data_IF_478608279919
#
_entry.id   IF_478608279919
#
_cell.length_a   1.000
_cell.length_b   1.000
_cell.length_c   1.000
_cell.angle_alpha   90.00
_cell.angle_beta   90.00
_cell.angle_gamma   90.00
#
_symmetry.space_group_name_H-M   'P 1'
#
loop_
_entity.id
_entity.type
_entity.pdbx_description
1 polymer ?
#
# COMPACT_ATOMS: atom_id res chain seq x y z
N UNK A 1 -30.87 9.96 -26.27
CA UNK A 1 -29.83 9.49 -26.23
C UNK A 1 -28.81 8.06 -25.75
N UNK A 2 -28.90 6.83 -26.50
CA UNK A 2 -28.67 6.00 -25.86
C UNK A 2 -27.28 5.96 -25.88
N UNK A 3 -26.94 5.38 -24.34
CA UNK A 3 -25.80 5.30 -23.76
C UNK A 3 -25.55 3.29 -23.26
N UNK A 4 -24.81 2.45 -24.63
CA UNK A 4 -24.53 1.11 -24.48
C UNK A 4 -22.91 1.46 -23.87
N UNK A 5 -23.48 0.30 -22.52
CA UNK A 5 -22.21 -0.17 -22.40
C UNK A 5 -20.47 0.35 -21.75
N UNK A 6 -20.22 -0.39 -20.39
CA UNK A 6 -19.01 -0.78 -19.77
C UNK A 6 -17.73 0.26 -19.86
N UNK A 7 -17.71 1.47 -20.73
CA UNK A 7 -16.85 2.66 -20.55
C UNK A 7 -17.49 4.01 -20.74
N UNK A 8 -17.57 4.67 -19.66
CA UNK A 8 -18.15 5.47 -19.23
C UNK A 8 -17.34 7.37 -19.52
N UNK A 9 -17.72 8.59 -19.16
CA UNK A 9 -16.96 9.36 -18.95
C UNK A 9 -17.20 10.01 -17.13
N UNK A 10 -18.10 10.17 -16.91
CA UNK A 10 -18.69 10.46 -15.54
C UNK A 10 -18.75 9.49 -14.21
N UNK A 11 -18.30 9.35 -13.31
CA UNK A 11 -19.03 8.43 -12.35
C UNK A 11 -18.90 9.94 -10.68
N UNK A 12 -20.10 8.94 -9.91
CA UNK A 12 -20.34 9.94 -8.83
C UNK A 12 -20.22 8.67 -7.71
N UNK A 13 -19.19 8.95 -6.85
CA UNK A 13 -19.25 8.15 -5.57
C UNK A 13 -18.95 9.32 -4.29
N UNK A 14 -18.96 8.33 -3.03
CA UNK A 14 -18.74 9.08 -1.80
C UNK A 14 -17.71 8.41 -1.00
N UNK A 15 -16.86 9.94 -0.93
CA UNK A 15 -15.62 9.32 0.14
C UNK A 15 -15.38 9.62 1.27
N UNK A 16 -14.91 8.86 2.30
CA UNK A 16 -14.86 9.02 3.59
C UNK A 16 -13.08 10.09 4.01
N UNK A 17 -13.61 11.17 4.04
CA UNK A 17 -12.73 12.37 4.61
C UNK A 17 -12.25 12.09 6.41
N UNK A 18 -10.94 11.68 6.27
CA UNK A 18 -10.82 12.06 8.25
C UNK A 18 -10.63 13.81 8.18
N UNK A 19 -11.14 14.32 9.28
CA UNK A 19 -10.82 15.66 9.48
C UNK A 19 -9.96 15.35 11.05
N UNK A 20 -8.56 16.08 10.29
CA UNK A 20 -7.16 15.59 11.01
C UNK A 20 -7.22 16.68 12.43
N UNK A 21 -8.05 17.35 12.70
CA UNK A 21 -7.96 18.37 14.10
C UNK A 21 -8.87 17.15 14.98
N UNK A 22 -10.16 16.78 14.30
CA UNK A 22 -10.95 16.10 15.32
C UNK A 22 -10.87 14.49 15.19
N UNK A 23 -10.08 14.14 14.52
CA UNK A 23 -10.44 12.33 14.17
C UNK A 23 -11.89 12.00 13.40
N UNK A 24 -12.38 13.03 13.48
CA UNK A 24 -13.92 12.35 12.90
C UNK A 24 -13.91 12.40 11.42
N UNK A 25 -14.91 11.22 10.64
CA UNK A 25 -14.97 10.56 9.97
C UNK A 25 -16.21 11.07 8.79
N UNK A 26 -15.75 11.77 7.59
CA UNK A 26 -17.32 12.39 7.02
C UNK A 26 -17.33 11.73 5.50
N UNK A 27 -18.62 11.45 5.54
CA UNK A 27 -18.70 11.33 3.56
C UNK A 27 -19.21 12.30 2.90
N UNK A 28 -18.18 11.96 1.90
CA UNK A 28 -17.96 13.37 1.18
C UNK A 28 -18.32 13.06 -0.50
N UNK A 29 -19.16 13.88 -1.36
CA UNK A 29 -19.67 13.13 -2.26
C UNK A 29 -18.81 13.91 -3.24
N UNK A 30 -18.47 12.95 -4.67
CA UNK A 30 -17.36 13.08 -5.86
C UNK A 30 -17.65 13.01 -6.97
N UNK A 31 -17.77 13.73 -8.11
CA UNK A 31 -17.94 13.88 -9.08
C UNK A 31 -16.67 13.52 -10.01
N UNK A 32 -16.64 12.83 -10.57
CA UNK A 32 -14.91 12.24 -11.51
C UNK A 32 -15.21 11.90 -13.03
N UNK A 33 -14.33 12.91 -13.78
CA UNK A 33 -14.93 13.08 -15.26
C UNK A 33 -13.92 12.57 -16.02
N UNK A 34 -13.74 12.14 -17.09
CA UNK A 34 -12.81 11.66 -17.83
C UNK A 34 -13.43 11.86 -19.51
N UNK A 35 -11.73 12.97 -19.73
CA UNK A 35 -12.00 13.14 -21.71
C UNK A 35 -12.42 12.04 -22.34
N UNK A 36 -11.72 10.88 -21.99
CA UNK A 36 -12.20 9.63 -23.01
C UNK A 36 -12.93 8.76 -21.82
N UNK A 37 -14.22 7.65 -22.35
CA UNK A 37 -14.79 6.39 -22.48
C UNK A 37 -14.06 5.25 -21.51
N UNK A 38 -14.01 5.27 -20.48
CA UNK A 38 -12.92 4.53 -19.46
C UNK A 38 -13.44 3.18 -18.66
N UNK A 39 -13.63 1.99 -19.15
CA UNK A 39 -13.50 0.80 -18.58
C UNK A 39 -13.72 0.91 -16.91
N UNK A 40 -14.21 -0.24 -16.13
CA UNK A 40 -13.95 0.06 -15.27
C UNK A 40 -12.52 -0.61 -14.63
N UNK A 41 -11.94 -1.13 -15.18
CA UNK A 41 -10.59 -1.76 -14.82
C UNK A 41 -9.18 -0.12 -14.53
N UNK A 42 -9.63 0.75 -15.71
CA UNK A 42 -9.00 1.57 -15.86
C UNK A 42 -9.36 2.53 -14.51
N UNK A 43 -10.39 2.61 -14.11
CA UNK A 43 -11.33 3.44 -13.20
C UNK A 43 -10.86 2.96 -11.90
N UNK A 44 -10.73 1.26 -11.62
CA UNK A 44 -10.23 1.44 -10.14
C UNK A 44 -8.79 1.90 -10.41
N UNK A 45 -7.45 1.46 -10.98
CA UNK A 45 -6.78 1.71 -11.37
C UNK A 45 -6.04 3.29 -10.82
N UNK A 46 -7.06 4.00 -11.47
CA UNK A 46 -7.12 6.22 -11.62
C UNK A 46 -7.40 6.22 -10.28
N UNK A 47 -8.35 5.72 -9.26
CA UNK A 47 -8.43 5.94 -8.18
C UNK A 47 -7.70 5.63 -7.09
N UNK A 48 -7.06 4.76 -7.59
CA UNK A 48 -5.93 3.81 -6.72
C UNK A 48 -4.87 4.76 -6.56
N UNK A 49 -4.29 5.84 -7.99
CA UNK A 49 -3.36 6.86 -7.75
C UNK A 49 -3.58 8.04 -7.35
N UNK A 50 -5.32 8.32 -7.45
CA UNK A 50 -5.81 9.73 -6.97
C UNK A 50 -5.25 9.87 -5.30
N UNK A 51 -5.47 8.54 -4.49
CA UNK A 51 -4.88 8.30 -3.18
C UNK A 51 -3.64 8.58 -2.73
N UNK A 52 -2.65 8.39 -3.45
CA UNK A 52 -1.22 8.61 -3.59
C UNK A 52 -1.20 10.20 -3.67
N UNK A 53 -2.11 10.85 -4.08
CA UNK A 53 -2.27 11.97 -4.73
C UNK A 53 -3.21 13.13 -3.38
N UNK A 54 -3.13 12.67 -2.55
CA UNK A 54 -3.80 13.27 -1.59
C UNK A 54 -2.78 13.52 -0.73
N UNK A 55 -2.36 14.74 -0.77
CA UNK A 55 -0.63 15.57 -0.25
C UNK A 55 -1.18 15.04 1.50
N UNK A 56 0.07 14.02 1.90
CA UNK A 56 0.66 13.92 3.13
C UNK A 56 0.94 15.67 2.92
N UNK A 57 0.40 16.55 3.57
CA UNK A 57 0.95 17.68 4.28
C UNK A 57 1.65 17.13 5.06
N UNK A 58 2.93 17.31 4.82
CA UNK A 58 4.02 16.48 5.85
C UNK A 58 3.70 18.22 6.98
N UNK A 59 3.15 17.27 7.81
CA UNK A 59 2.88 18.11 9.27
C UNK A 59 4.15 18.71 9.74
N UNK A 60 4.36 20.31 8.83
CA UNK A 60 5.25 21.35 9.39
C UNK A 60 4.56 21.88 11.33
N UNK A 61 5.40 21.07 12.10
CA UNK A 61 4.99 21.60 13.88
C UNK A 61 6.42 21.50 14.45
N UNK A 62 6.73 22.46 15.11
CA UNK A 62 7.52 23.75 14.83
C UNK A 62 8.90 23.78 15.55
N UNK A 63 10.00 24.15 15.04
CA UNK A 63 10.90 24.56 15.57
C UNK A 63 11.28 24.64 16.93
N UNK A 64 11.54 24.03 17.94
CA UNK A 64 13.01 24.30 18.93
C UNK A 64 13.33 23.48 19.78
N UNK A 65 14.84 22.64 19.05
CA UNK A 65 15.88 23.23 20.29
C UNK A 65 17.15 22.33 19.60
N UNK A 66 18.20 22.75 19.37
CA UNK A 66 19.17 22.10 18.75
C UNK A 66 19.55 20.62 19.30
N UNK A 67 18.96 19.59 19.64
CA UNK A 67 19.55 18.53 19.24
C UNK A 67 20.59 18.09 18.71
N UNK A 68 22.22 18.11 19.55
CA UNK A 68 23.03 17.15 18.74
C UNK A 68 23.04 16.37 17.69
N UNK A 69 23.74 16.28 16.28
CA UNK A 69 23.66 15.59 15.25
C UNK A 69 23.47 13.51 15.30
N UNK A 70 22.29 13.98 15.34
CA UNK A 70 21.75 12.42 14.96
C UNK A 70 22.67 11.71 13.98
N UNK A 71 23.24 10.71 13.93
CA UNK A 71 23.86 10.40 13.21
C UNK A 71 22.92 9.93 11.43
N UNK A 72 23.45 10.34 10.56
CA UNK A 72 22.10 10.57 9.16
C UNK A 72 21.71 8.74 9.11
N UNK A 73 20.67 8.24 9.22
CA UNK A 73 20.31 7.15 9.17
C UNK A 73 20.45 6.63 7.63
N UNK A 74 21.69 5.57 7.67
CA UNK A 74 22.04 4.83 6.58
C UNK A 74 21.20 4.23 5.67
N UNK A 75 21.65 4.41 4.47
CA UNK A 75 20.12 3.68 3.71
C UNK A 75 20.16 2.67 3.43
N UNK A 76 18.58 2.15 3.09
CA UNK A 76 18.72 0.21 3.06
C UNK A 76 19.69 0.15 1.89
N UNK A 77 19.89 0.87 0.99
CA UNK A 77 20.79 -0.12 -0.02
C UNK A 77 22.37 -0.04 0.64
N UNK A 78 23.02 1.17 1.55
CA UNK A 78 24.05 1.26 1.87
C UNK A 78 24.40 -0.07 3.31
N UNK A 79 23.09 0.01 3.72
CA UNK A 79 23.14 -1.41 4.44
C UNK A 79 23.93 -3.07 3.92
N UNK A 80 22.72 -3.15 3.10
CA UNK A 80 22.72 -4.21 2.38
C UNK A 80 24.42 -4.18 1.88
N UNK A 81 24.68 -3.57 0.80
CA UNK A 81 26.34 -3.43 0.81
C UNK A 81 27.16 -3.80 1.75
N UNK A 82 27.10 -2.81 3.01
CA UNK A 82 28.00 -3.09 4.12
C UNK A 82 27.70 -4.40 4.87
N UNK A 83 26.40 -5.23 4.45
CA UNK A 83 26.56 -6.64 5.36
C UNK A 83 26.90 -7.68 4.46
N UNK A 84 27.90 -7.48 3.11
CA UNK A 84 28.03 -8.35 2.33
C UNK A 84 28.90 -9.03 2.76
N UNK A 85 30.02 -8.79 3.57
CA UNK A 85 31.08 -9.39 4.26
C UNK A 85 30.61 -10.23 5.47
N UNK A 86 29.82 -9.93 5.85
CA UNK A 86 29.45 -11.00 6.90
C UNK A 86 28.90 -11.96 6.38
N UNK A 87 28.35 -12.06 5.28
CA UNK A 87 27.79 -13.55 4.18
C UNK A 87 28.54 -14.36 3.27
N UNK A 88 29.70 -12.98 3.02
CA UNK A 88 30.68 -13.87 1.82
C UNK A 88 32.01 -12.73 1.91
N UNK A 89 33.40 -13.22 2.66
CA UNK A 89 34.42 -12.41 3.43
C UNK A 89 35.13 -11.93 2.35
N UNK A 90 34.89 -12.42 1.10
CA UNK A 90 35.56 -12.33 -0.51
C UNK A 90 34.94 -11.01 -0.93
N UNK A 91 33.59 -10.97 -0.47
CA UNK A 91 32.96 -9.51 -0.98
C UNK A 91 32.49 -8.54 0.34
N UNK A 92 33.71 -8.39 0.91
CA UNK A 92 33.85 -7.18 1.52
C UNK A 92 33.99 -5.88 1.01
N UNK A 93 33.34 -4.76 1.15
CA UNK A 93 33.50 -3.35 0.87
C UNK A 93 33.65 -2.51 1.71
N UNK A 94 34.60 -1.41 1.24
CA UNK A 94 34.96 -0.20 2.17
C UNK A 94 34.01 0.62 2.57
N UNK A 95 33.61 1.39 3.33
CA UNK A 95 32.97 2.70 3.56
C UNK A 95 32.46 3.59 2.31
N UNK A 96 33.30 3.59 1.23
CA UNK A 96 33.60 4.54 0.05
C UNK A 96 33.38 4.15 -1.03
N UNK A 97 32.87 2.53 -0.79
CA UNK A 97 32.80 1.72 -2.15
C UNK A 97 31.51 1.62 -2.08
N UNK A 98 31.21 1.67 -0.41
CA UNK A 98 29.38 1.55 -0.41
C UNK A 98 28.76 2.65 -0.75
N UNK A 99 29.68 3.75 -0.28
CA UNK A 99 29.06 5.05 -0.62
C UNK A 99 28.82 5.19 -2.40
N UNK A 100 29.82 4.65 -3.29
CA UNK A 100 30.03 4.71 -4.35
C UNK A 100 28.71 4.32 -5.01
N UNK A 101 28.51 2.63 -4.51
CA UNK A 101 27.87 2.07 -5.13
C UNK A 101 25.88 2.23 -4.79
N UNK A 102 25.89 3.14 -3.86
CA UNK A 102 24.61 2.76 -3.01
C UNK A 102 23.41 3.77 -3.37
N UNK A 103 23.99 4.36 -4.69
CA UNK A 103 22.76 5.26 -6.04
C UNK A 103 22.66 3.71 -7.05
N UNK A 104 22.86 3.16 -7.24
CA UNK A 104 23.06 2.19 -8.38
C UNK A 104 22.20 0.33 -7.61
N UNK A 105 22.84 0.68 -6.29
CA UNK A 105 21.76 -0.59 -5.42
C UNK A 105 20.60 -0.50 -4.91
N UNK A 106 20.36 1.17 -4.83
CA UNK A 106 19.12 1.99 -4.62
C UNK A 106 18.06 1.50 -6.08
N UNK A 107 18.60 1.60 -7.27
CA UNK A 107 17.57 1.33 -8.46
C UNK A 107 17.60 0.16 -8.35
N UNK A 108 18.60 -0.45 -8.01
CA UNK A 108 17.63 -2.40 -8.13
C UNK A 108 16.90 -2.08 -7.42
N UNK A 109 16.70 -1.98 -5.31
CA UNK A 109 15.45 -1.80 -4.85
C UNK A 109 14.33 -1.25 -5.26
N UNK A 110 14.58 -0.15 -6.33
CA UNK A 110 12.97 0.97 -6.30
C UNK A 110 12.57 -0.02 -7.78
N UNK A 111 13.46 -0.70 -8.52
CA UNK A 111 12.43 -1.67 -9.59
C UNK A 111 12.13 -2.89 -8.82
N UNK A 112 11.94 -3.24 -7.59
CA UNK A 112 11.22 -4.27 -6.73
C UNK A 112 12.20 -5.38 -6.29
N UNK A 113 13.65 -5.53 -6.51
CA UNK A 113 14.45 -5.95 -6.07
C UNK A 113 14.91 -6.63 -4.70
N UNK A 114 14.78 -7.43 -3.86
CA UNK A 114 14.91 -7.67 -2.38
C UNK A 114 15.91 -7.65 -2.00
N UNK A 115 16.41 -7.74 -0.81
CA UNK A 115 17.80 -7.36 -0.31
C UNK A 115 18.40 -8.83 -0.54
N UNK A 116 17.78 -9.85 -0.23
CA UNK A 116 18.01 -11.15 -0.78
C UNK A 116 18.73 -11.74 -2.03
N UNK A 117 17.62 -10.75 -2.73
CA UNK A 117 17.99 -10.86 -4.42
C UNK A 117 19.31 -10.05 -4.95
N UNK A 118 19.37 -8.81 -4.05
CA UNK A 118 21.05 -8.28 -4.66
C UNK A 118 22.07 -8.56 -3.85
N UNK A 119 21.72 -9.18 -2.31
CA UNK A 119 22.76 -9.80 -2.04
C UNK A 119 23.06 -11.25 -2.62
N UNK A 120 22.39 -12.19 -3.59
CA UNK A 120 22.77 -13.07 -4.43
C UNK A 120 23.72 -12.67 -5.02
N UNK A 121 22.57 -12.01 -6.11
CA UNK A 121 23.23 -11.43 -7.47
C UNK A 121 24.54 -10.76 -7.22
N UNK A 122 25.01 -10.09 -5.77
CA UNK A 122 26.41 -9.90 -5.22
C UNK A 122 27.16 -10.92 -5.19
N UNK A 123 27.06 -12.15 -4.74
CA UNK A 123 27.47 -13.12 -4.30
C UNK A 123 27.98 -14.53 -4.77
N UNK A 124 26.86 -14.74 -5.71
CA UNK A 124 26.36 -15.77 -6.40
C UNK A 124 28.22 -16.11 -7.45
N UNK A 125 28.49 -17.35 -7.63
CA UNK A 125 29.16 -17.56 -8.28
C UNK A 125 30.90 -17.04 -8.61
N UNK A 126 30.99 -16.30 -7.18
CA UNK A 126 32.59 -15.82 -6.83
C UNK A 126 33.45 -16.28 -7.36
N UNK A 127 34.61 -15.86 -8.08
CA UNK A 127 36.13 -16.93 -8.24
C UNK A 127 36.59 -16.99 -6.77
N UNK A 128 37.21 -18.28 -6.85
CA UNK A 128 37.79 -18.77 -5.65
C UNK A 128 38.89 -17.49 -4.88
N UNK A 129 39.73 -16.36 -5.64
CA UNK A 129 39.97 -15.12 -5.38
C UNK A 129 39.56 -13.96 -5.60
N UNK A 130 39.33 -13.20 -4.94
CA UNK A 130 38.87 -11.62 -5.14
C UNK A 130 39.55 -10.81 -4.25
N UNK A 131 40.11 -9.79 -5.73
CA UNK A 131 41.41 -9.34 -5.31
C UNK A 131 40.44 -7.64 -5.50
N UNK A 132 39.49 -7.21 -6.03
CA UNK A 132 38.94 -6.12 -6.17
C UNK A 132 37.19 -6.65 -6.22
N UNK A 133 36.49 -6.46 -4.68
CA UNK A 133 35.24 -6.62 -4.48
C UNK A 133 34.29 -5.52 -5.29
N UNK A 134 34.87 -4.26 -4.93
CA UNK A 134 34.10 -3.43 -5.21
C UNK A 134 33.77 -3.44 -6.62
N UNK A 135 34.79 -3.65 -8.14
CA UNK A 135 34.84 -3.55 -9.17
C UNK A 135 33.85 -4.66 -9.60
N UNK A 136 33.59 -6.12 -9.02
CA UNK A 136 32.82 -7.17 -9.44
C UNK A 136 31.40 -6.29 -8.86
N UNK A 137 31.45 -5.93 -7.79
CA UNK A 137 29.71 -5.68 -7.42
C UNK A 137 29.36 -4.45 -8.21
N UNK A 138 30.63 -3.54 -8.67
CA UNK A 138 29.90 -2.50 -9.83
C UNK A 138 29.52 -3.23 -10.67
N UNK A 139 30.30 -4.22 -11.42
CA UNK A 139 29.75 -5.13 -12.67
C UNK A 139 28.79 -5.53 -13.10
N UNK A 140 28.56 -5.91 -11.49
CA UNK A 140 26.79 -6.99 -11.47
C UNK A 140 25.64 -5.84 -11.16
N UNK A 141 26.13 -4.84 -10.51
CA UNK A 141 25.09 -4.32 -10.49
C UNK A 141 24.74 -3.38 -11.85
N UNK A 142 25.26 -3.15 -12.55
CA UNK A 142 25.36 -3.06 -13.85
C UNK A 142 24.17 -3.73 -14.63
N UNK A 143 24.08 -4.74 -14.73
CA UNK A 143 22.79 -5.41 -14.55
C UNK A 143 21.68 -5.14 -13.90
N UNK A 144 20.97 -4.27 -14.50
CA UNK A 144 19.58 -4.28 -13.59
C UNK A 144 18.58 -5.26 -14.17
N UNK A 145 18.20 -5.59 -12.92
CA UNK A 145 16.68 -6.11 -13.43
C UNK A 145 15.66 -5.29 -14.06
N UNK A 146 14.88 -6.48 -14.72
CA UNK A 146 13.73 -5.88 -15.37
C UNK A 146 13.07 -5.21 -14.30
N UNK A 147 12.18 -3.76 -14.72
CA UNK A 147 11.15 -3.26 -14.00
C UNK A 147 9.69 -4.62 -13.43
N UNK A 148 10.02 -4.58 -12.57
CA UNK A 148 8.96 -5.25 -11.93
C UNK A 148 7.37 -4.60 -11.75
N UNK A 149 6.20 -5.37 -11.70
CA UNK A 149 5.18 -4.48 -11.22
C UNK A 149 5.03 -4.51 -9.83
N UNK A 150 4.73 -3.70 -9.13
CA UNK A 150 4.92 -3.29 -7.39
C UNK A 150 4.04 -4.80 -7.56
N UNK A 151 4.68 -5.73 -6.87
CA UNK A 151 4.06 -6.56 -5.78
C UNK A 151 3.57 -6.27 -4.39
N UNK A 152 2.46 -6.50 -4.22
CA UNK A 152 2.22 -5.98 -2.81
C UNK A 152 2.95 -6.60 -1.94
N UNK A 153 3.70 -6.55 -0.98
CA UNK A 153 4.17 -7.07 0.15
C UNK A 153 3.85 -7.97 0.80
N UNK A 154 3.58 -9.06 1.08
CA UNK A 154 3.02 -10.09 1.96
C UNK A 154 3.44 -9.86 3.57
N UNK A 155 4.48 -8.92 3.28
CA UNK A 155 5.03 -8.39 4.96
C UNK A 155 4.37 -7.52 5.42
N UNK A 156 4.14 -6.61 4.64
CA UNK A 156 3.81 -5.26 5.39
C UNK A 156 2.27 -5.03 5.39
N UNK A 157 1.57 -4.74 6.64
CA UNK A 157 0.05 -4.58 6.33
C UNK A 157 0.02 -3.58 5.43
N UNK A 158 -0.38 -3.89 4.21
CA UNK A 158 -1.31 -3.02 3.45
C UNK A 158 -2.19 -2.00 4.18
N UNK A 159 -2.57 -0.90 3.93
CA UNK A 159 -3.29 -0.08 4.32
C UNK A 159 -4.83 -0.59 4.61
N UNK A 160 -5.47 -1.03 5.76
CA UNK A 160 -6.64 -1.80 5.55
C UNK A 160 -7.38 -1.20 4.39
N UNK A 161 -8.28 -2.55 3.48
CA UNK A 161 -8.88 -2.25 2.50
C UNK A 161 -9.76 -0.79 2.88
N UNK A 162 -10.05 0.23 2.18
CA UNK A 162 -11.28 1.43 2.58
C UNK A 162 -12.52 0.48 2.42
N UNK A 163 -13.19 0.48 3.08
CA UNK A 163 -14.42 -0.39 2.84
C UNK A 163 -15.52 0.16 2.04
N UNK A 164 -15.76 0.26 0.93
CA UNK A 164 -16.52 0.40 -0.28
C UNK A 164 -18.01 -0.11 -0.25
N UNK A 165 -19.03 0.57 -0.54
CA UNK A 165 -20.22 0.50 -1.18
C UNK A 165 -20.32 1.04 -2.05
N UNK A 166 -20.53 0.38 -3.33
CA UNK A 166 -21.32 0.64 -4.62
C UNK A 166 -23.07 0.52 -4.86
N UNK A 167 -23.13 0.88 -5.93
CA UNK A 167 -24.95 0.70 -5.83
C UNK A 167 -24.89 0.08 -7.75
N UNK A 168 -26.32 -0.73 -7.64
CA UNK A 168 -26.62 -1.49 -8.69
C UNK A 168 -27.13 -0.44 -9.69
N UNK A 169 -26.60 -0.83 -10.97
CA UNK A 169 -26.75 0.14 -12.21
C UNK A 169 -28.34 0.22 -12.08
N UNK A 170 -28.86 -0.77 -12.25
CA UNK A 170 -29.83 -1.17 -12.08
C UNK A 170 -31.20 -1.00 -11.26
N UNK A 171 -30.99 -1.70 -10.21
CA UNK A 171 -32.21 -1.63 -8.90
C UNK A 171 -31.39 -0.24 -7.77
N UNK A 172 -30.33 0.57 -7.95
CA UNK A 172 -29.65 1.08 -7.23
C UNK A 172 -29.39 0.14 -5.38
N UNK A 173 -29.37 -1.24 -5.63
CA UNK A 173 -29.32 -1.68 -4.19
C UNK A 173 -27.86 -1.23 -3.49
N UNK A 174 -27.09 -1.19 -2.52
CA UNK A 174 -26.41 -1.03 -1.95
C UNK A 174 -25.10 -2.36 -1.97
N UNK A 175 -23.95 -2.66 -2.44
CA UNK A 175 -23.17 -3.50 -2.46
C UNK A 175 -22.12 -3.49 -2.68
N UNK A 176 -21.19 -4.69 -1.73
CA UNK A 176 -19.87 -4.27 -2.07
C UNK A 176 -19.02 -4.45 -3.39
N UNK A 177 -17.97 -3.94 -3.83
CA UNK A 177 -17.64 -4.01 -5.36
C UNK A 177 -17.63 -5.56 -6.07
N UNK A 178 -17.40 -6.51 -4.89
CA UNK A 178 -17.06 -7.96 -5.44
C UNK A 178 -18.25 -8.44 -5.41
N UNK A 179 -19.34 -8.03 -4.33
CA UNK A 179 -20.72 -8.10 -5.37
C UNK A 179 -21.75 -7.84 -6.34
N UNK A 180 -20.86 -7.06 -7.36
CA UNK A 180 -21.96 -6.42 -8.07
C UNK A 180 -21.06 -7.16 -9.70
N UNK A 181 -20.95 -7.94 -10.16
CA UNK A 181 -20.08 -8.33 -11.72
C UNK A 181 -20.95 -7.56 -12.47
N UNK A 182 -20.21 -6.86 -12.96
CA UNK A 182 -20.44 -5.81 -13.95
C UNK A 182 -21.60 -4.69 -13.92
N UNK A 183 -21.54 -4.14 -12.62
CA UNK A 183 -22.38 -3.39 -12.18
C UNK A 183 -23.64 -3.79 -11.87
N UNK A 184 -24.07 -4.86 -11.64
CA UNK A 184 -25.70 -5.15 -11.38
C UNK A 184 -25.00 -6.46 -10.09
N UNK A 185 -25.97 -5.96 -9.65
CA UNK A 185 -26.43 -6.91 -7.91
C UNK A 185 -26.76 -8.61 -8.29
N UNK A 186 -26.62 -9.31 -7.49
CA UNK A 186 -26.74 -10.71 -7.85
C UNK A 186 -28.09 -10.96 -8.23
N UNK A 187 -28.90 -10.35 -7.59
CA UNK A 187 -30.96 -10.31 -8.15
C UNK A 187 -31.40 -9.50 -9.38
N UNK A 188 -30.66 -8.99 -9.68
CA UNK A 188 -31.04 -8.25 -11.44
C UNK A 188 -29.80 -9.49 -12.42
N UNK A 189 -29.16 -10.13 -11.83
CA UNK A 189 -28.87 -10.94 -12.50
C UNK A 189 -29.55 -12.53 -12.58
N UNK A 190 -30.14 -12.33 -12.13
CA UNK A 190 -31.17 -13.69 -11.73
C UNK A 190 -30.46 -14.81 -11.24
N UNK A 191 -29.57 -14.50 -10.81
CA UNK A 191 -28.39 -15.49 -10.24
C UNK A 191 -29.07 -16.32 -9.19
N UNK A 192 -29.30 -17.45 -8.53
CA UNK A 192 -30.07 -17.97 -7.37
C UNK A 192 -29.22 -17.36 -6.04
N UNK A 193 -29.73 -17.92 -5.21
CA UNK A 193 -29.08 -17.37 -3.76
C UNK A 193 -27.90 -18.38 -3.25
N UNK A 194 -26.91 -17.34 -2.40
CA UNK A 194 -26.14 -18.14 -1.99
C UNK A 194 -26.03 -19.12 -1.01
N UNK A 195 -25.85 -20.12 -0.45
CA UNK A 195 -26.14 -20.63 0.66
C UNK A 195 -25.88 -19.89 1.60
N UNK A 196 -26.85 -19.97 2.61
CA UNK A 196 -27.07 -19.24 4.12
C UNK A 196 -25.45 -19.66 4.32
N UNK A 197 -24.77 -18.83 4.86
CA UNK A 197 -23.15 -18.82 6.00
C UNK A 197 -23.56 -19.29 6.85
N UNK A 198 -23.15 -20.13 7.55
CA UNK A 198 -23.28 -20.86 8.70
C UNK A 198 -22.93 -19.39 10.04
N UNK A 199 -23.86 -18.96 10.14
CA UNK A 199 -23.53 -18.15 11.29
C UNK A 199 -22.77 -18.36 12.50
N UNK A 200 -22.57 -17.24 13.24
CA UNK A 200 -21.77 -17.58 13.99
C UNK A 200 -22.37 -17.51 15.36
N UNK A 201 -22.29 -19.11 16.13
CA UNK A 201 -22.44 -19.51 17.09
C UNK A 201 -23.60 -18.51 17.81
N UNK A 202 -24.50 -18.53 18.90
CA UNK A 202 -25.21 -17.61 19.06
C UNK A 202 -24.10 -17.22 20.85
N UNK A 203 -23.36 -17.76 20.89
CA UNK A 203 -22.78 -17.70 22.46
C UNK A 203 -21.37 -16.69 21.49
N UNK A 204 -21.01 -16.77 20.63
CA UNK A 204 -19.78 -15.99 20.41
C UNK A 204 -20.03 -14.63 19.63
N UNK A 205 -21.82 -14.50 19.26
CA UNK A 205 -22.31 -12.90 19.03
C UNK A 205 -22.45 -12.40 20.26
N UNK A 206 -23.01 -13.29 21.47
CA UNK A 206 -23.06 -12.87 23.00
C UNK A 206 -21.82 -12.42 23.40
N UNK A 207 -20.89 -13.18 23.46
CA UNK A 207 -19.42 -12.44 23.87
C UNK A 207 -18.77 -11.56 22.69
N UNK A 208 -18.87 -11.47 21.53
CA UNK A 208 -18.39 -9.73 20.84
C UNK A 208 -19.63 -8.99 21.27
N UNK A 209 -20.39 -8.82 21.06
CA UNK A 209 -21.55 -7.91 21.80
C UNK A 209 -21.17 -7.56 23.08
N UNK A 210 -20.83 -8.09 24.06
CA UNK A 210 -20.53 -7.73 25.12
C UNK A 210 -19.18 -6.90 25.18
N UNK A 211 -18.42 -7.66 24.76
CA UNK A 211 -16.76 -6.95 24.42
C UNK A 211 -17.17 -5.06 23.86
N UNK A 212 -17.83 -5.38 22.83
CA UNK A 212 -18.08 -3.60 22.50
C UNK A 212 -18.72 -2.92 23.34
N UNK A 213 -19.96 -3.35 23.96
CA UNK A 213 -20.39 -2.71 25.03
C UNK A 213 -19.41 -2.58 26.07
N UNK A 214 -18.91 -3.06 26.79
CA UNK A 214 -17.94 -2.82 27.74
C UNK A 214 -17.04 -1.79 27.12
N UNK A 215 -16.40 -1.76 26.06
CA UNK A 215 -15.22 -0.84 24.63
C UNK A 215 -15.88 0.48 24.90
N UNK A 216 -17.17 0.48 24.53
CA UNK A 216 -18.15 1.71 24.52
C UNK A 216 -17.88 2.66 25.88
N UNK A 217 -18.50 1.78 27.14
CA UNK A 217 -18.56 2.11 28.25
C UNK A 217 -17.73 2.61 29.02
N UNK A 218 -16.06 2.45 28.07
CA UNK A 218 -15.04 3.11 28.72
C UNK A 218 -15.01 4.34 28.02
N UNK A 219 -15.05 4.79 26.90
CA UNK A 219 -15.31 5.30 25.99
C UNK A 219 -16.24 7.20 26.07
N UNK A 220 -16.97 7.29 27.19
CA UNK A 220 -17.37 8.02 27.58
C UNK A 220 -16.65 9.42 28.41
N UNK A 221 -16.97 10.54 27.66
CA UNK A 221 -16.10 11.46 27.87
C UNK A 221 -16.66 12.08 29.19
N UNK A 222 -15.75 12.34 30.11
CA UNK A 222 -15.43 13.28 31.34
C UNK A 222 -15.72 14.81 30.76
N UNK A 223 -17.35 14.86 30.88
CA UNK A 223 -17.60 16.38 30.33
C UNK A 223 -18.30 16.56 31.89
N UNK A 224 -17.18 17.42 32.68
CA UNK A 224 -17.68 17.68 33.72
C UNK A 224 -18.53 19.37 33.47
N UNK A 225 -19.61 19.40 34.33
CA UNK A 225 -20.27 21.37 33.61
C UNK A 225 -19.85 21.38 34.86
N UNK A 226 -19.21 22.66 35.24
CA UNK A 226 -19.59 23.70 36.37
C UNK A 226 -20.41 24.62 35.58
#
# INVERSE_FOLDING_TARGET
MTVTGEAGHLRLGRETVTDEATGSRRWVPRTFFSRTARDDAWRAAFQGQSQSGSKTKTKTTPTQRPSRPQPQQRSRAYEVLASLGRAKPQMSLSADDCVTLESVATEWLTRGATDDELRHALTSGLPAEVHHPAAIARTRLAKLPPERAPHPDPGVPGPAPTLRILECTECRAPARPEALSGGLCRVCRDEPPLPPRDGLPEADVRAHAAKIRAAAATRRPEGTCA
#
